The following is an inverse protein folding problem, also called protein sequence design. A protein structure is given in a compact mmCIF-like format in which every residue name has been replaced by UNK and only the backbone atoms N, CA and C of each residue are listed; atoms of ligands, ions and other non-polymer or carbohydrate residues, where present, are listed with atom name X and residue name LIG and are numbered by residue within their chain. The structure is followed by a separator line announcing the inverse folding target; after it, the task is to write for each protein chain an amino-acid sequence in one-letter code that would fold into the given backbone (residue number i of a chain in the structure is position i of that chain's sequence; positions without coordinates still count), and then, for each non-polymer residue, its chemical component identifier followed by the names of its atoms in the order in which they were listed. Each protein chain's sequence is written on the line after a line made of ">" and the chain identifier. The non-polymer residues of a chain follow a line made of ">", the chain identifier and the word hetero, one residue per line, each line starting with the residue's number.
data_IF_314218181441
#
_entry.id   IF_314218181441
#
_cell.length_a   1.000
_cell.length_b   1.000
_cell.length_c   1.000
_cell.angle_alpha   90.00
_cell.angle_beta   90.00
_cell.angle_gamma   90.00
#
_symmetry.space_group_name_H-M   'P 1'
#
loop_
_entity.id
_entity.type
_entity.pdbx_description
1 polymer ?
#
# COMPACT_ATOMS: atom_id res chain seq x y z
N UNK A 1 -7.59 14.86 30.67
CA UNK A 1 -6.75 15.57 28.98
C UNK A 1 -5.49 14.31 28.90
N UNK A 2 -4.82 13.82 27.73
CA UNK A 2 -3.82 13.29 27.51
C UNK A 2 -3.35 14.43 27.39
N UNK A 3 -1.85 15.32 27.95
CA UNK A 3 -1.00 16.29 27.27
C UNK A 3 -0.51 15.47 26.09
N UNK A 4 -0.52 16.21 25.24
CA UNK A 4 0.47 16.22 23.40
C UNK A 4 1.42 16.42 24.03
N UNK A 5 2.54 15.51 23.95
CA UNK A 5 4.23 15.26 24.45
C UNK A 5 4.95 15.08 23.23
N UNK A 6 5.47 16.52 22.71
CA UNK A 6 6.56 16.79 21.60
C UNK A 6 7.46 15.93 21.52
N UNK A 7 8.26 15.27 22.52
CA UNK A 7 9.10 14.55 22.59
C UNK A 7 8.70 13.20 21.96
N UNK A 8 7.36 12.98 21.76
CA UNK A 8 7.14 11.75 20.72
C UNK A 8 7.81 11.71 19.20
N UNK A 9 7.40 13.06 18.69
CA UNK A 9 8.11 13.84 17.93
C UNK A 9 9.72 14.34 17.09
N UNK A 10 10.48 13.89 18.44
CA UNK A 10 11.79 14.60 18.49
C UNK A 10 12.36 13.85 17.11
N UNK A 11 12.09 12.27 16.55
CA UNK A 11 13.01 11.67 15.66
C UNK A 11 11.69 11.70 14.29
N UNK A 12 11.16 12.34 14.73
CA UNK A 12 9.91 11.80 13.31
C UNK A 12 10.62 12.38 11.98
N UNK A 13 9.89 11.60 10.44
CA UNK A 13 10.11 11.57 9.48
C UNK A 13 10.17 13.31 8.80
N UNK A 14 9.26 13.98 9.38
CA UNK A 14 9.57 15.34 9.09
C UNK A 14 10.69 16.41 9.53
N UNK A 15 10.78 15.86 11.07
CA UNK A 15 12.46 16.51 11.46
C UNK A 15 13.83 16.12 10.84
N UNK A 16 13.59 15.25 10.42
CA UNK A 16 14.97 14.54 9.58
C UNK A 16 14.86 15.34 7.72
N UNK A 17 13.70 16.00 7.36
CA UNK A 17 13.15 16.40 6.43
C UNK A 17 12.78 15.28 5.40
N UNK A 18 12.08 13.77 5.57
CA UNK A 18 11.68 13.53 4.68
C UNK A 18 10.39 13.96 4.30
N UNK A 19 9.42 13.64 3.55
CA UNK A 19 8.10 13.70 2.93
C UNK A 19 7.37 12.49 2.66
N UNK A 20 5.94 12.21 3.24
CA UNK A 20 5.55 11.08 2.29
C UNK A 20 4.83 11.69 1.06
N UNK A 21 5.26 11.10 -0.54
CA UNK A 21 4.95 11.95 -1.75
C UNK A 21 3.43 11.37 -2.20
N UNK A 22 3.29 12.41 -2.61
CA UNK A 22 1.61 12.53 -3.52
C UNK A 22 1.42 10.93 -4.40
N UNK A 23 0.66 10.13 -4.71
CA UNK A 23 0.36 9.11 -5.06
C UNK A 23 0.36 9.02 -6.79
N UNK A 24 0.47 10.48 -6.91
CA UNK A 24 0.66 11.08 -8.55
C UNK A 24 2.40 11.48 -8.58
N UNK A 25 2.78 11.49 -8.14
CA UNK A 25 4.82 11.66 -8.03
C UNK A 25 5.16 9.94 -9.08
N UNK A 26 5.85 10.28 -9.50
CA UNK A 26 6.46 8.93 -10.32
C UNK A 26 7.01 8.12 -9.06
N UNK A 27 6.60 6.91 -9.31
CA UNK A 27 6.73 5.41 -8.36
C UNK A 27 7.85 4.68 -8.92
N UNK A 28 8.66 4.13 -8.19
CA UNK A 28 9.73 3.40 -8.17
C UNK A 28 9.47 1.93 -8.48
N UNK A 29 8.44 0.90 -7.85
CA UNK A 29 7.56 -0.21 -7.87
C UNK A 29 6.41 0.44 -7.02
N UNK A 30 5.35 -1.09 -7.11
CA UNK A 30 3.98 -1.28 -6.56
C UNK A 30 4.09 -2.29 -5.47
N UNK A 31 3.51 -2.12 -4.64
CA UNK A 31 3.71 -3.43 -3.82
C UNK A 31 2.15 -3.98 -3.70
N UNK A 32 2.50 -5.49 -3.78
CA UNK A 32 0.47 -5.77 -4.05
C UNK A 32 1.11 -7.61 -2.74
N UNK A 33 -0.62 -7.52 -2.46
CA UNK A 33 -0.72 -8.91 -1.47
C UNK A 33 -1.09 -9.42 -2.37
N UNK A 34 -1.20 -11.22 -2.07
CA UNK A 34 -1.96 -11.72 -2.76
C UNK A 34 -3.07 -12.29 -2.25
N UNK A 35 -4.19 -12.66 -3.35
CA UNK A 35 -5.36 -13.31 -2.30
C UNK A 35 -5.23 -14.44 -1.82
N UNK A 36 -5.46 -15.21 -1.17
CA UNK A 36 -5.43 -16.39 -0.05
C UNK A 36 -6.37 -16.76 0.88
N UNK A 37 -6.98 -15.87 1.16
CA UNK A 37 -8.24 -16.22 2.24
C UNK A 37 -9.53 -16.45 1.68
N UNK A 38 -10.40 -18.13 1.90
CA UNK A 38 -11.60 -18.23 1.52
C UNK A 38 -12.37 -17.16 2.27
N UNK A 39 -12.21 -16.78 3.36
CA UNK A 39 -13.40 -16.70 4.27
C UNK A 39 -13.21 -14.70 3.95
N UNK A 40 -12.54 -14.20 3.43
CA UNK A 40 -12.40 -12.77 2.66
C UNK A 40 -13.03 -13.28 1.12
N UNK A 41 -13.66 -14.33 0.46
CA UNK A 41 -13.77 -14.67 -0.39
C UNK A 41 -14.87 -15.72 -0.86
N UNK A 42 -15.89 -15.65 -0.06
CA UNK A 42 -16.73 -17.06 -0.06
C UNK A 42 -17.27 -17.74 -1.48
N UNK A 43 -16.81 -18.04 -1.76
CA UNK A 43 -17.31 -19.71 -3.02
C UNK A 43 -16.26 -18.42 -4.36
N UNK A 44 -15.60 -18.14 -4.01
CA UNK A 44 -15.43 -17.21 -5.14
C UNK A 44 -13.54 -16.98 -5.33
N UNK A 45 -12.75 -17.80 -4.05
CA UNK A 45 -10.92 -17.02 -4.38
C UNK A 45 -10.71 -18.20 -5.23
N UNK A 46 -10.67 -18.94 -6.01
CA UNK A 46 -10.59 -19.37 -7.27
C UNK A 46 -11.18 -18.30 -8.51
N UNK A 47 -12.24 -18.09 -8.76
CA UNK A 47 -12.53 -16.57 -9.37
C UNK A 47 -11.64 -15.23 -9.69
N UNK A 48 -11.18 -15.44 -8.72
CA UNK A 48 -10.28 -13.97 -8.46
C UNK A 48 -8.85 -13.94 -9.10
N UNK A 49 -8.37 -14.94 -8.98
CA UNK A 49 -6.88 -15.24 -9.76
C UNK A 49 -6.79 -14.63 -11.02
N UNK A 50 -7.34 -15.18 -11.84
CA UNK A 50 -7.12 -14.73 -13.26
C UNK A 50 -7.59 -13.58 -13.49
N UNK A 51 -8.23 -12.35 -12.90
CA UNK A 51 -8.42 -11.17 -13.11
C UNK A 51 -7.43 -9.97 -12.11
N UNK A 52 -6.85 -10.60 -10.79
CA UNK A 52 -6.07 -9.99 -10.41
C UNK A 52 -4.91 -10.22 -11.24
N UNK A 53 -4.63 -11.38 -11.44
CA UNK A 53 -3.07 -11.11 -12.98
C UNK A 53 -3.34 -10.72 -13.89
N UNK A 54 -4.12 -10.00 -14.27
CA UNK A 54 -4.34 -9.13 -15.51
C UNK A 54 -4.49 -7.90 -14.92
N UNK A 55 -4.73 -7.55 -13.64
CA UNK A 55 -4.56 -6.15 -13.07
C UNK A 55 -3.11 -6.14 -13.08
N UNK A 56 -2.62 -7.09 -12.22
CA UNK A 56 -1.21 -7.26 -12.15
C UNK A 56 -0.46 -6.47 -13.24
N UNK A 57 -0.50 -7.23 -14.72
CA UNK A 57 0.11 -7.08 -15.98
C UNK A 57 -0.04 -5.14 -15.89
N UNK A 58 -1.22 -5.01 -16.38
CA UNK A 58 -1.35 -3.73 -16.13
C UNK A 58 -0.94 -2.30 -15.57
N UNK A 59 -0.98 -2.53 -14.79
CA UNK A 59 0.19 -1.96 -13.33
C UNK A 59 1.22 -1.61 -14.12
N UNK A 60 1.47 -3.55 -13.95
CA UNK A 60 3.46 -3.07 -14.47
C UNK A 60 3.87 -2.56 -15.66
N UNK A 61 2.76 -2.07 -16.74
CA UNK A 61 3.31 -1.14 -17.95
C UNK A 61 3.29 0.27 -17.47
N UNK A 62 2.49 0.71 -16.26
CA UNK A 62 2.63 2.29 -16.11
C UNK A 62 3.50 2.59 -14.83
N UNK A 63 4.06 1.35 -14.14
CA UNK A 63 5.21 1.58 -13.31
C UNK A 63 6.73 1.81 -14.01
#
# INVERSE_FOLDING_TARGET
>A
MPTFNEAIFNDSPRKAGYRFPAEWEKHEATWLTWPHKEASWPGKIDSIYKPYCEFIKIVAEGE
#
